data_IF_738526733477
#
_entry.id   IF_738526733477
#
_cell.length_a   1.000
_cell.length_b   1.000
_cell.length_c   1.000
_cell.angle_alpha   90.00
_cell.angle_beta   90.00
_cell.angle_gamma   90.00
#
_symmetry.space_group_name_H-M   'P 1'
#
loop_
_entity.id
_entity.type
_entity.pdbx_description
1 polymer ?
#
# COMPACT_ATOMS: atom_id res chain seq x y z
N UNK A 1 42.21 65.01 -18.11
CA UNK A 1 43.16 64.10 -19.37
C UNK A 1 43.86 63.18 -18.69
N UNK A 2 43.57 63.05 -17.07
CA UNK A 2 44.15 62.32 -16.41
C UNK A 2 43.48 61.15 -15.92
N UNK A 3 42.80 61.25 -15.71
CA UNK A 3 41.75 60.14 -15.38
C UNK A 3 41.56 58.94 -16.01
N UNK A 4 41.62 58.84 -17.44
CA UNK A 4 41.63 58.10 -18.42
C UNK A 4 42.17 56.69 -18.94
N UNK A 5 43.67 57.52 -18.29
CA UNK A 5 44.92 56.36 -18.55
C UNK A 5 45.07 55.41 -17.44
N UNK A 6 44.46 55.73 -16.50
CA UNK A 6 44.08 54.80 -15.10
C UNK A 6 43.22 53.70 -15.10
N UNK A 7 42.18 54.22 -15.78
CA UNK A 7 41.13 53.02 -16.46
C UNK A 7 41.50 51.85 -17.12
N UNK A 8 42.58 52.99 -18.34
CA UNK A 8 42.52 52.21 -19.63
C UNK A 8 43.80 50.67 -18.97
N UNK A 9 44.60 51.28 -18.24
CA UNK A 9 45.20 50.51 -17.75
C UNK A 9 45.20 49.34 -16.72
N UNK A 10 43.93 49.58 -16.09
CA UNK A 10 43.72 48.63 -15.09
C UNK A 10 42.29 47.23 -16.16
N UNK A 11 42.17 47.73 -16.50
CA UNK A 11 41.55 47.07 -17.52
C UNK A 11 42.54 46.22 -18.74
N UNK A 12 43.55 46.60 -18.44
CA UNK A 12 44.09 45.81 -19.63
C UNK A 12 44.98 44.79 -18.38
N UNK A 13 45.48 45.12 -17.60
CA UNK A 13 46.03 44.40 -15.93
C UNK A 13 45.00 43.57 -15.58
N UNK A 14 43.72 43.54 -15.68
CA UNK A 14 42.53 42.61 -15.62
C UNK A 14 42.27 41.60 -16.96
N UNK A 15 42.66 41.84 -17.91
CA UNK A 15 42.24 41.09 -18.89
C UNK A 15 43.41 40.32 -19.18
N UNK A 16 44.61 40.43 -18.79
CA UNK A 16 45.99 39.73 -18.48
C UNK A 16 45.82 38.89 -17.69
N UNK A 17 45.38 39.41 -16.60
CA UNK A 17 45.05 38.47 -14.94
C UNK A 17 44.17 37.20 -15.54
N UNK A 18 42.62 37.04 -16.03
CA UNK A 18 41.66 36.61 -16.86
C UNK A 18 42.32 35.77 -17.87
N UNK A 19 43.37 36.43 -19.04
CA UNK A 19 43.80 35.15 -19.43
C UNK A 19 44.73 34.40 -19.14
N UNK A 20 45.60 34.62 -17.68
CA UNK A 20 46.30 33.88 -17.40
C UNK A 20 45.62 32.67 -16.60
N UNK A 21 44.53 33.23 -16.07
CA UNK A 21 43.45 31.95 -15.24
C UNK A 21 43.11 31.55 -16.31
N UNK A 22 41.90 31.82 -17.10
CA UNK A 22 41.60 30.94 -18.22
C UNK A 22 42.91 29.51 -18.90
N UNK A 23 44.00 30.15 -18.95
CA UNK A 23 45.42 29.46 -19.82
C UNK A 23 45.53 28.17 -18.43
N UNK A 24 45.46 28.95 -17.28
CA UNK A 24 45.40 27.71 -15.64
C UNK A 24 44.27 27.23 -16.10
N UNK A 25 43.07 27.19 -16.10
CA UNK A 25 41.91 26.32 -16.47
C UNK A 25 42.19 25.21 -17.43
N UNK A 26 42.84 25.50 -18.38
CA UNK A 26 42.89 25.22 -19.93
C UNK A 26 43.96 23.70 -19.31
N UNK A 27 44.96 24.10 -19.36
CA UNK A 27 46.02 23.10 -18.16
C UNK A 27 45.29 22.18 -17.77
N UNK A 28 45.20 22.49 -16.27
CA UNK A 28 44.12 21.83 -15.10
C UNK A 28 42.83 20.62 -16.45
N UNK A 29 42.12 20.99 -17.05
CA UNK A 29 41.56 20.00 -17.69
C UNK A 29 42.62 19.32 -18.77
N UNK A 30 43.13 19.58 -19.27
CA UNK A 30 44.65 18.77 -20.25
C UNK A 30 44.73 17.57 -19.20
N UNK A 31 45.42 18.29 -18.00
CA UNK A 31 46.12 17.27 -16.91
C UNK A 31 44.72 16.24 -16.56
N UNK A 32 43.49 16.88 -16.40
CA UNK A 32 42.73 15.81 -16.30
C UNK A 32 41.55 14.64 -17.06
N UNK A 33 42.06 15.32 -18.19
CA UNK A 33 42.01 14.14 -19.03
C UNK A 33 43.15 13.05 -19.49
N UNK A 34 43.90 13.36 -19.54
CA UNK A 34 45.21 13.07 -19.81
C UNK A 34 45.56 11.80 -18.10
N UNK A 35 45.13 12.16 -16.97
CA UNK A 35 44.94 11.44 -16.23
C UNK A 35 43.73 10.80 -15.72
N UNK A 36 42.68 10.99 -16.63
CA UNK A 36 41.67 9.75 -16.87
C UNK A 36 41.82 8.75 -17.57
N UNK A 37 42.60 9.07 -19.00
CA UNK A 37 42.82 7.93 -19.93
C UNK A 37 44.02 6.94 -19.07
N UNK A 38 45.21 7.86 -18.53
CA UNK A 38 45.68 6.89 -17.42
C UNK A 38 45.38 5.63 -16.94
N UNK A 39 44.21 6.27 -15.96
CA UNK A 39 43.29 5.09 -14.98
C UNK A 39 42.22 4.56 -15.53
N UNK A 40 42.05 5.14 -17.02
CA UNK A 40 41.38 3.68 -17.48
C UNK A 40 42.14 2.80 -18.44
N UNK A 41 43.08 3.44 -18.98
CA UNK A 41 43.97 1.77 -19.67
C UNK A 41 44.64 1.43 -18.16
N UNK A 42 44.85 1.76 -17.01
CA UNK A 42 45.49 1.15 -16.14
C UNK A 42 44.53 -0.15 -15.39
N UNK A 43 43.43 0.53 -15.56
CA UNK A 43 41.89 -0.39 -14.99
C UNK A 43 41.94 -1.23 -16.06
N UNK A 44 41.60 -1.16 -17.00
CA UNK A 44 41.65 -2.17 -18.46
C UNK A 44 42.75 -2.96 -18.23
N UNK A 45 43.88 -3.18 -17.99
CA UNK A 45 45.06 -3.67 -17.96
C UNK A 45 44.90 -4.59 -16.86
N UNK A 46 44.34 -4.01 -15.46
CA UNK A 46 44.08 -4.98 -14.56
C UNK A 46 42.76 -5.74 -14.59
N UNK A 47 41.85 -5.74 -14.85
CA UNK A 47 40.69 -6.26 -15.48
C UNK A 47 41.45 -7.27 -16.35
N UNK A 48 41.58 -7.22 -17.21
CA UNK A 48 42.49 -8.12 -18.55
C UNK A 48 42.61 -8.93 -17.44
N UNK A 49 43.89 -8.77 -16.88
CA UNK A 49 45.12 -9.23 -16.38
C UNK A 49 44.12 -10.43 -15.27
N UNK A 50 43.55 -9.93 -14.43
CA UNK A 50 41.92 -10.29 -13.45
C UNK A 50 41.21 -11.37 -13.93
N UNK A 51 40.86 -11.17 -15.23
CA UNK A 51 39.84 -11.92 -16.10
C UNK A 51 41.02 -12.89 -16.91
N UNK A 52 41.95 -12.88 -17.59
CA UNK A 52 43.04 -14.15 -17.63
C UNK A 52 43.55 -15.18 -16.79
N UNK A 53 43.36 -14.52 -15.50
CA UNK A 53 43.85 -15.43 -14.67
C UNK A 53 42.46 -16.09 -14.19
N UNK A 54 41.49 -15.41 -14.39
CA UNK A 54 40.01 -16.51 -13.82
C UNK A 54 39.65 -17.63 -15.20
N UNK A 55 40.30 -17.58 -16.80
CA UNK A 55 39.91 -17.93 -17.73
C UNK A 55 40.96 -18.78 -18.12
N UNK A 56 40.72 -20.31 -18.41
CA UNK A 56 41.61 -21.23 -18.78
C UNK A 56 40.99 -21.03 -20.37
N UNK A 57 42.26 -20.84 -21.09
CA UNK A 57 41.12 -20.96 -22.86
C UNK A 57 40.96 -22.68 -23.35
N UNK A 58 40.96 -23.15 -22.38
CA UNK A 58 40.39 -24.40 -22.68
C UNK A 58 39.62 -25.19 -22.45
N UNK A 59 38.88 -24.29 -21.11
CA UNK A 59 37.44 -24.56 -20.71
C UNK A 59 36.53 -24.08 -21.44
N UNK A 60 35.30 -25.35 -21.60
CA UNK A 60 34.10 -24.88 -22.42
C UNK A 60 33.19 -23.45 -21.83
N UNK A 61 32.53 -22.62 -21.89
CA UNK A 61 31.46 -21.74 -21.28
C UNK A 61 30.86 -22.57 -20.24
N UNK A 62 30.17 -23.67 -20.49
CA UNK A 62 29.89 -24.21 -19.80
C UNK A 62 30.60 -25.27 -18.03
N UNK A 63 31.69 -25.04 -18.42
CA UNK A 63 32.68 -26.08 -17.45
C UNK A 63 32.73 -24.71 -16.24
N UNK A 64 31.97 -24.94 -15.22
CA UNK A 64 32.13 -24.84 -13.56
C UNK A 64 33.66 -24.71 -12.82
N UNK A 65 34.03 -25.44 -13.39
CA UNK A 65 35.34 -26.21 -13.08
C UNK A 65 34.90 -27.34 -11.76
N UNK A 66 35.79 -28.06 -11.27
CA UNK A 66 35.83 -29.41 -10.43
C UNK A 66 35.26 -29.27 -9.17
N UNK A 67 34.07 -29.58 -8.41
CA UNK A 67 33.84 -28.91 -7.17
C UNK A 67 34.83 -29.23 -6.25
N UNK A 68 35.05 -28.23 -5.36
CA UNK A 68 36.51 -28.80 -4.19
C UNK A 68 36.00 -29.72 -3.53
N UNK A 69 36.84 -30.11 -2.70
CA UNK A 69 36.59 -31.14 -1.65
C UNK A 69 35.45 -30.80 -0.25
N UNK A 70 34.60 -31.35 -0.36
CA UNK A 70 33.85 -31.47 0.90
C UNK A 70 34.60 -30.89 1.89
N UNK A 71 33.89 -29.58 2.52
CA UNK A 71 34.27 -29.12 4.17
C UNK A 71 33.78 -30.33 4.71
N UNK A 72 34.81 -30.93 5.87
CA UNK A 72 35.22 -31.57 7.07
C UNK A 72 33.88 -31.10 8.06
N UNK A 73 32.81 -31.21 8.27
CA UNK A 73 32.06 -31.03 9.12
C UNK A 73 31.55 -31.55 10.46
N UNK A 74 32.85 -32.39 10.85
CA UNK A 74 33.28 -32.89 11.73
C UNK A 74 33.53 -32.06 12.65
N UNK A 75 34.52 -31.06 12.55
CA UNK A 75 34.67 -30.20 13.67
C UNK A 75 33.96 -29.34 14.42
N UNK A 76 33.58 -29.36 15.81
CA UNK A 76 32.85 -28.31 16.67
C UNK A 76 33.14 -26.69 16.20
N UNK A 77 34.33 -26.94 15.87
CA UNK A 77 34.54 -25.12 15.76
C UNK A 77 33.77 -24.80 13.74
N UNK A 78 34.16 -25.89 12.95
CA UNK A 78 32.82 -25.12 11.94
C UNK A 78 31.79 -25.44 11.74
N UNK A 79 31.54 -26.03 12.61
CA UNK A 79 29.79 -26.31 13.17
C UNK A 79 29.39 -24.29 13.18
N UNK A 80 30.39 -23.94 14.74
CA UNK A 80 30.00 -22.96 15.52
C UNK A 80 30.37 -21.74 14.32
N UNK A 81 31.09 -22.00 13.32
CA UNK A 81 31.24 -20.75 12.37
C UNK A 81 30.13 -20.57 11.33
N UNK A 82 30.33 -22.08 10.73
CA UNK A 82 29.12 -21.66 9.75
C UNK A 82 27.37 -21.55 10.44
N UNK A 83 27.36 -22.00 11.64
CA UNK A 83 25.96 -21.55 12.45
C UNK A 83 26.29 -19.59 12.74
N UNK A 84 27.30 -19.30 12.97
CA UNK A 84 27.21 -17.68 13.29
C UNK A 84 27.55 -17.01 11.88
N UNK A 85 28.01 -17.49 10.66
CA UNK A 85 27.60 -16.57 9.19
C UNK A 85 26.44 -17.21 8.93
N UNK A 86 25.70 -18.30 8.96
CA UNK A 86 24.94 -18.30 8.79
C UNK A 86 23.20 -17.44 9.38
N UNK A 87 23.78 -17.47 10.92
CA UNK A 87 23.15 -16.39 11.69
C UNK A 87 22.73 -14.71 11.48
N UNK A 88 24.13 -13.91 11.31
CA UNK A 88 24.60 -13.39 10.79
C UNK A 88 24.22 -12.87 9.79
N UNK A 89 24.13 -13.87 8.39
CA UNK A 89 23.61 -13.76 6.85
C UNK A 89 21.91 -13.62 7.02
N UNK A 90 21.38 -14.04 7.81
CA UNK A 90 19.92 -14.24 7.98
C UNK A 90 19.17 -12.88 9.16
N UNK A 91 20.26 -12.45 9.58
CA UNK A 91 19.63 -11.17 9.94
C UNK A 91 20.31 -10.35 9.49
N UNK A 92 21.19 -10.07 8.83
CA UNK A 92 20.96 -8.99 7.67
C UNK A 92 20.07 -9.14 6.33
N UNK A 93 19.70 -10.43 5.93
CA UNK A 93 18.92 -10.08 5.13
C UNK A 93 17.30 -10.03 5.62
N UNK A 94 17.23 -9.91 7.13
CA UNK A 94 16.10 -9.29 8.05
C UNK A 94 15.92 -7.92 7.62
N UNK A 95 17.30 -7.59 8.23
CA UNK A 95 16.84 -6.11 8.13
C UNK A 95 16.94 -5.75 6.62
N UNK A 96 17.73 -5.98 5.57
CA UNK A 96 16.99 -5.93 4.39
C UNK A 96 15.93 -6.06 3.74
N UNK A 97 15.20 -7.00 3.98
CA UNK A 97 13.51 -6.86 4.21
C UNK A 97 12.92 -6.13 4.91
N UNK A 98 13.15 -5.76 6.27
CA UNK A 98 12.76 -4.59 6.65
C UNK A 98 12.33 -2.73 6.18
N UNK A 99 14.32 -2.83 5.62
CA UNK A 99 14.36 -1.63 4.97
C UNK A 99 13.43 -1.54 3.83
N UNK A 100 12.98 -2.37 2.88
CA UNK A 100 12.09 -3.00 1.37
C UNK A 100 10.66 -2.76 1.85
N UNK A 101 10.53 -2.94 3.45
CA UNK A 101 9.01 -3.13 3.54
C UNK A 101 7.88 -2.75 2.89
N UNK A 102 7.97 -1.19 3.00
CA UNK A 102 7.15 -0.23 2.13
C UNK A 102 6.53 -0.91 0.37
N UNK A 103 8.18 -1.12 0.14
CA UNK A 103 7.70 -1.60 -1.23
C UNK A 103 7.09 -2.97 -1.77
N UNK A 104 7.74 -3.64 -0.38
CA UNK A 104 6.92 -5.25 -0.69
C UNK A 104 5.72 -5.19 -0.15
N UNK A 105 5.58 -4.35 0.57
CA UNK A 105 3.62 -4.19 0.45
C UNK A 105 2.73 -3.60 -0.48
N UNK A 106 3.50 -2.85 -1.26
CA UNK A 106 3.03 -2.24 -2.42
C UNK A 106 2.64 -2.99 -3.46
N UNK A 107 3.82 -4.23 -3.43
CA UNK A 107 3.85 -5.29 -4.69
C UNK A 107 2.62 -6.31 -4.21
N UNK A 108 2.95 -6.50 -3.00
CA UNK A 108 2.03 -7.64 -2.40
C UNK A 108 0.50 -6.92 -2.74
N UNK A 109 0.03 -5.72 -2.39
CA UNK A 109 -1.17 -5.00 -2.72
C UNK A 109 -1.60 -5.30 -4.15
N UNK A 110 -0.89 -4.95 -4.91
CA UNK A 110 -0.79 -4.74 -6.18
C UNK A 110 -1.19 -6.32 -6.46
N UNK A 111 -0.43 -7.07 -6.67
CA UNK A 111 -0.22 -8.73 -6.67
C UNK A 111 -1.90 -8.84 -6.37
N UNK A 112 -2.35 -8.76 -4.96
CA UNK A 112 -3.62 -8.91 -4.49
C UNK A 112 -4.92 -8.25 -5.27
N UNK A 113 -4.57 -7.03 -5.60
CA UNK A 113 -5.52 -6.47 -6.68
C UNK A 113 -5.83 -7.24 -7.65
N UNK A 114 -4.50 -7.21 -8.89
CA UNK A 114 -4.70 -8.10 -9.87
C UNK A 114 -5.15 -9.50 -9.84
N UNK A 115 -5.15 -9.97 -8.85
CA UNK A 115 -6.04 -11.51 -8.35
C UNK A 115 -7.69 -11.30 -8.63
N UNK A 116 -7.30 -10.23 -7.18
CA UNK A 116 -9.05 -9.85 -7.32
C UNK A 116 -9.64 -9.54 -8.45
N UNK A 117 -9.13 -8.63 -9.23
CA UNK A 117 -9.82 -7.93 -10.24
C UNK A 117 -9.65 -8.77 -11.78
N UNK A 118 -9.05 -9.81 -11.89
CA UNK A 118 -9.00 -11.12 -12.60
C UNK A 118 -10.54 -11.20 -12.96
N UNK A 119 -11.33 -11.52 -12.20
CA UNK A 119 -12.57 -12.09 -12.30
C UNK A 119 -13.31 -11.00 -13.55
N UNK A 120 -13.55 -9.55 -13.04
CA UNK A 120 -13.56 -8.78 -13.96
C UNK A 120 -13.08 -8.30 -15.35
N UNK A 121 -11.74 -9.07 -15.76
CA UNK A 121 -11.69 -9.00 -16.37
C UNK A 121 -11.57 -9.99 -17.05
N UNK A 122 -11.87 -11.54 -16.75
CA UNK A 122 -12.17 -12.47 -17.50
C UNK A 122 -13.63 -12.77 -17.69
N UNK A 123 -14.76 -11.47 -17.16
CA UNK A 123 -15.75 -11.55 -17.66
C UNK A 123 -16.19 -10.45 -18.46
N UNK A 124 -14.99 -9.82 -19.09
CA UNK A 124 -14.95 -8.49 -20.13
C UNK A 124 -15.12 -9.26 -21.14
N UNK A 125 -13.71 -10.03 -20.94
CA UNK A 125 -13.15 -10.76 -22.01
C UNK A 125 -14.13 -12.04 -22.24
N UNK A 126 -15.10 -12.41 -22.02
CA UNK A 126 -16.27 -13.20 -21.92
C UNK A 126 -17.51 -12.24 -23.09
N UNK A 127 -17.45 -11.16 -22.83
CA UNK A 127 -18.04 -10.05 -23.89
C UNK A 127 -17.83 -9.97 -24.98
N UNK A 128 -15.87 -10.03 -25.33
CA UNK A 128 -15.56 -10.46 -26.57
C UNK A 128 -14.25 -9.44 -26.47
N UNK A 129 -13.85 -8.27 -25.37
CA UNK A 129 -12.96 -8.05 -25.19
C UNK A 129 -11.57 -8.57 -25.54
N UNK A 130 -10.86 -8.08 -26.40
CA UNK A 130 -9.35 -8.95 -25.99
C UNK A 130 -8.52 -8.90 -24.66
N UNK A 131 -7.61 -9.33 -23.81
CA UNK A 131 -7.33 -9.16 -22.50
C UNK A 131 -6.43 -8.04 -22.65
N UNK A 132 -5.63 -7.34 -23.55
CA UNK A 132 -5.20 -5.76 -22.99
C UNK A 132 -6.24 -5.27 -22.85
N UNK A 133 -7.17 -4.79 -23.78
CA UNK A 133 -8.40 -4.07 -23.58
C UNK A 133 -9.64 -4.12 -22.11
N UNK A 134 -9.91 -5.55 -21.89
CA UNK A 134 -10.23 -5.95 -20.38
C UNK A 134 -9.67 -4.99 -19.66
N UNK A 135 -8.24 -5.61 -19.69
CA UNK A 135 -7.17 -5.13 -18.46
C UNK A 135 -7.22 -3.47 -18.36
N UNK A 136 -7.49 -2.78 -19.45
CA UNK A 136 -7.39 -1.78 -19.91
C UNK A 136 -8.83 -0.81 -18.84
N UNK A 137 -9.69 -1.30 -19.65
CA UNK A 137 -11.18 -1.17 -18.99
C UNK A 137 -10.72 -1.44 -17.53
N UNK A 138 -10.87 -2.20 -16.95
CA UNK A 138 -11.33 -2.62 -15.61
C UNK A 138 -10.39 -1.53 -14.82
N UNK A 139 -8.79 -1.07 -15.19
CA UNK A 139 -8.06 -0.29 -14.36
C UNK A 139 -8.54 0.97 -14.23
N UNK A 140 -8.71 1.34 -15.51
CA UNK A 140 -9.48 3.14 -15.86
C UNK A 140 -11.04 2.46 -15.20
N UNK A 141 -11.80 2.10 -14.99
CA UNK A 141 -12.91 2.23 -14.26
C UNK A 141 -12.58 2.22 -12.98
N UNK A 142 -11.39 1.56 -12.20
CA UNK A 142 -11.31 1.73 -11.05
C UNK A 142 -10.53 2.96 -10.89
N UNK A 143 -9.59 3.26 -11.50
CA UNK A 143 -9.32 5.11 -11.63
C UNK A 143 -10.32 6.00 -11.57
N UNK A 144 -11.17 5.80 -12.28
CA UNK A 144 -12.85 6.67 -12.29
C UNK A 144 -13.03 7.11 -11.23
N UNK A 145 -13.76 5.39 -10.35
CA UNK A 145 -13.85 5.07 -9.22
C UNK A 145 -13.28 5.85 -8.35
N UNK A 146 -12.07 5.81 -7.79
CA UNK A 146 -11.49 6.40 -6.87
C UNK A 146 -11.29 7.95 -7.17
N UNK A 147 -11.13 8.49 -8.41
CA UNK A 147 -10.86 9.83 -8.68
C UNK A 147 -12.49 10.57 -8.44
N UNK A 148 -13.99 9.77 -8.85
CA UNK A 148 -15.36 10.40 -8.49
C UNK A 148 -15.13 10.49 -7.03
N UNK A 149 -14.19 9.60 -6.33
CA UNK A 149 -14.48 9.34 -4.28
C UNK A 149 -13.54 10.51 -3.97
N UNK A 150 -12.46 10.75 -4.73
CA UNK A 150 -11.90 11.90 -3.90
C UNK A 150 -12.60 13.63 -4.64
N UNK A 151 -12.81 13.42 -5.79
CA UNK A 151 -13.70 14.59 -6.13
C UNK A 151 -15.15 15.19 -5.30
N UNK A 152 -15.72 13.48 -4.49
CA UNK A 152 -16.53 13.69 -3.40
C UNK A 152 -16.41 14.29 -2.35
N UNK A 153 -15.34 13.22 -1.61
CA UNK A 153 -14.80 13.48 -0.02
C UNK A 153 -14.00 14.87 0.25
N UNK A 154 -13.06 15.40 -0.66
CA UNK A 154 -12.62 16.63 -0.52
C UNK A 154 -13.40 17.55 0.16
N UNK A 155 -14.84 18.23 -0.54
CA UNK A 155 -15.67 19.19 -0.10
C UNK A 155 -15.97 18.72 1.31
N UNK A 156 -16.63 17.32 1.49
CA UNK A 156 -17.13 17.06 2.60
C UNK A 156 -15.99 17.06 3.83
N UNK A 157 -14.89 16.93 3.57
CA UNK A 157 -14.07 16.81 4.61
C UNK A 157 -13.59 18.05 4.96
N UNK A 158 -13.53 18.93 4.18
CA UNK A 158 -12.95 20.25 4.09
C UNK A 158 -14.07 21.50 5.28
N UNK A 159 -15.26 20.63 4.91
CA UNK A 159 -16.86 22.07 4.92
C UNK A 159 -16.83 21.25 6.50
N UNK A 160 -16.86 19.93 6.39
CA UNK A 160 -17.59 19.11 7.80
C UNK A 160 -16.31 19.41 8.87
N UNK A 161 -15.05 19.52 8.66
CA UNK A 161 -13.99 19.46 9.58
C UNK A 161 -14.05 21.16 10.57
N UNK A 162 -14.30 22.19 9.32
CA UNK A 162 -14.78 23.76 9.58
C UNK A 162 -16.41 23.48 10.73
N UNK A 163 -17.18 22.60 10.22
CA UNK A 163 -18.81 23.00 10.79
C UNK A 163 -18.71 22.00 12.10
N UNK A 164 -17.83 21.04 12.28
CA UNK A 164 -17.48 20.78 13.24
C UNK A 164 -16.78 21.50 14.64
N UNK A 165 -16.44 21.86 14.07
CA UNK A 165 -15.30 23.05 14.77
C UNK A 165 -16.11 24.27 15.60
N UNK A 166 -17.15 24.48 14.55
CA UNK A 166 -18.05 25.74 14.42
C UNK A 166 -19.10 25.20 15.70
N UNK A 167 -19.61 24.40 15.91
CA UNK A 167 -21.03 23.27 16.70
C UNK A 167 -20.18 22.88 17.68
N UNK A 168 -19.13 22.49 18.25
CA UNK A 168 -18.98 21.99 19.51
C UNK A 168 -18.91 22.67 20.27
N UNK A 169 -18.47 24.20 20.44
CA UNK A 169 -19.52 24.78 21.79
C UNK A 169 -20.59 25.04 21.61
N UNK A 170 -21.33 25.28 21.26
CA UNK A 170 -22.83 25.32 20.94
C UNK A 170 -23.07 24.08 21.79
N UNK A 171 -22.47 22.95 21.22
CA UNK A 171 -22.75 22.02 22.26
C UNK A 171 -22.53 21.48 23.26
N UNK A 172 -21.13 21.72 23.58
CA UNK A 172 -20.77 21.82 25.29
C UNK A 172 -22.07 22.81 26.02
N UNK A 173 -22.18 24.05 25.37
CA UNK A 173 -22.98 24.71 26.05
C UNK A 173 -24.44 24.51 26.31
N UNK A 174 -24.57 23.09 25.65
CA UNK A 174 -26.30 22.26 25.61
C UNK A 174 -26.03 21.42 26.83
N UNK A 175 -25.07 20.56 26.51
CA UNK A 175 -24.82 19.70 27.20
C UNK A 175 -24.16 20.00 28.95
N UNK A 176 -23.54 21.38 29.33
CA UNK A 176 -23.90 21.88 30.42
C UNK A 176 -24.65 22.31 31.03
N UNK A 177 -25.69 22.51 30.36
CA UNK A 177 -27.13 22.92 31.14
C UNK A 177 -27.62 21.70 31.83
N UNK A 178 -26.88 20.45 31.95
CA UNK A 178 -27.38 18.95 32.75
C UNK A 178 -26.02 18.95 33.76
N UNK A 179 -26.92 19.35 35.05
CA UNK A 179 -25.95 19.54 36.10
C UNK A 179 -24.73 18.51 36.38
N UNK A 180 -24.96 17.38 36.45
CA UNK A 180 -23.76 16.56 36.20
C UNK A 180 -22.94 16.31 35.47
N UNK A 181 -22.91 16.54 34.17
CA UNK A 181 -21.88 17.22 32.99
C UNK A 181 -20.88 18.25 33.37
N UNK A 182 -21.73 19.28 34.02
CA UNK A 182 -21.40 20.66 34.16
C UNK A 182 -20.01 20.25 35.42
N UNK A 183 -20.28 19.54 36.70
CA UNK A 183 -19.72 19.14 37.23
C UNK A 183 -18.37 18.59 37.05
N UNK A 184 -18.64 17.56 36.16
CA UNK A 184 -16.94 17.04 35.59
C UNK A 184 -16.63 18.10 34.40
N UNK A 185 -16.93 18.71 33.43
CA UNK A 185 -16.25 19.60 32.92
C UNK A 185 -15.87 20.68 33.74
N UNK A 186 -16.51 21.06 35.02
CA UNK A 186 -15.65 21.96 35.95
C UNK A 186 -13.99 21.07 36.76
N UNK A 187 -14.28 20.05 36.58
CA UNK A 187 -13.11 19.31 37.47
C UNK A 187 -11.72 18.97 36.24
N UNK A 188 -12.37 18.69 35.30
CA UNK A 188 -11.23 18.60 34.09
C UNK A 188 -10.96 19.48 32.87
N UNK A 189 -11.62 20.59 32.80
CA UNK A 189 -11.78 21.54 31.87
C UNK A 189 -11.57 21.23 30.49
N UNK A 190 -12.52 20.16 30.65
CA UNK A 190 -12.45 19.45 28.91
C UNK A 190 -13.24 20.35 27.72
N UNK A 191 -14.01 21.09 28.00
CA UNK A 191 -14.58 21.38 26.78
C UNK A 191 -13.92 22.80 26.04
N UNK A 192 -13.06 23.34 27.04
CA UNK A 192 -12.60 24.83 26.70
C UNK A 192 -10.68 23.90 26.00
N UNK A 193 -10.28 23.23 26.56
CA UNK A 193 -9.55 22.05 25.78
C UNK A 193 -8.99 21.58 24.82
N UNK A 194 -10.89 20.74 24.55
CA UNK A 194 -10.98 20.51 22.79
C UNK A 194 -11.37 21.43 22.51
N UNK A 195 -11.73 22.81 22.71
CA UNK A 195 -11.99 23.41 22.04
C UNK A 195 -11.06 24.69 21.22
N UNK A 196 -10.44 24.79 21.89
CA UNK A 196 -8.58 25.53 22.09
C UNK A 196 -7.80 24.37 21.32
N UNK A 197 -7.91 23.23 21.40
CA UNK A 197 -6.94 22.19 20.43
C UNK A 197 -8.10 22.20 19.03
N UNK A 198 -9.28 22.49 19.05
CA UNK A 198 -9.70 22.47 17.61
C UNK A 198 -9.85 23.58 17.07
N UNK A 199 -9.74 24.49 17.56
CA UNK A 199 -9.94 26.32 17.05
C UNK A 199 -8.53 26.83 16.86
N UNK A 200 -7.60 25.86 17.61
CA UNK A 200 -5.95 26.52 17.46
C UNK A 200 -5.44 25.96 15.82
N UNK A 201 -6.20 25.01 15.07
CA UNK A 201 -6.06 24.27 14.17
C UNK A 201 -4.65 23.45 14.23
N UNK A 202 -4.53 23.04 15.68
CA UNK A 202 -3.45 22.23 16.19
C UNK A 202 -3.53 20.89 15.32
N UNK A 203 -4.81 20.03 15.87
CA UNK A 203 -5.32 18.73 14.93
C UNK A 203 -4.69 19.02 13.53
N UNK A 204 -5.36 20.31 12.65
CA UNK A 204 -5.07 19.62 11.28
C UNK A 204 -3.59 20.22 11.10
N UNK A 205 -2.76 21.01 11.69
CA UNK A 205 -1.06 20.79 11.72
C UNK A 205 -0.85 20.04 12.64
N UNK A 206 -0.89 19.28 13.27
CA UNK A 206 -0.14 18.25 14.32
C UNK A 206 -0.13 16.70 12.81
N UNK A 207 -2.21 16.36 12.45
CA UNK A 207 -2.15 15.99 11.33
C UNK A 207 -1.44 15.74 10.07
N UNK A 208 -1.33 17.13 9.69
CA UNK A 208 -0.89 17.36 8.43
C UNK A 208 -0.03 18.32 8.07
N UNK A 209 0.34 18.96 9.09
CA UNK A 209 1.50 19.95 8.99
C UNK A 209 1.12 20.88 8.63
N UNK A 210 0.64 21.57 8.08
CA UNK A 210 -0.52 22.24 7.80
C UNK A 210 -1.04 22.56 6.55
N UNK A 211 -1.11 23.29 5.39
CA UNK A 211 -1.72 23.30 4.69
C UNK A 211 -0.24 22.55 3.06
N UNK A 212 0.48 23.00 3.50
CA UNK A 212 1.83 22.20 2.97
C UNK A 212 1.61 21.02 3.09
N UNK A 213 2.12 20.47 4.59
CA UNK A 213 1.88 18.83 4.79
C UNK A 213 0.89 18.14 4.17
N UNK A 214 -0.44 19.30 4.06
CA UNK A 214 -1.42 18.17 3.29
C UNK A 214 -1.13 18.06 2.19
N UNK A 215 -0.78 19.05 1.26
CA UNK A 215 -0.29 18.75 -0.12
C UNK A 215 0.90 17.64 -0.15
N UNK A 216 1.63 17.80 0.48
CA UNK A 216 2.57 16.64 0.36
C UNK A 216 2.49 15.33 0.75
N UNK A 217 1.10 15.14 1.83
CA UNK A 217 0.45 13.57 2.28
C UNK A 217 -0.23 13.10 0.66
N UNK A 218 -1.32 14.34 0.24
CA UNK A 218 -1.83 13.88 -0.59
C UNK A 218 -0.61 13.61 -2.29
N UNK A 219 0.19 14.27 -2.65
CA UNK A 219 1.07 14.10 -3.62
C UNK A 219 1.94 12.62 -2.98
N UNK A 220 1.95 12.51 -2.12
CA UNK A 220 2.52 11.02 -1.04
C UNK A 220 1.42 9.91 -1.68
N UNK A 221 0.26 10.14 -1.33
CA UNK A 221 -1.07 9.39 -1.63
C UNK A 221 -1.11 9.02 -2.69
N UNK A 222 -1.03 9.75 -4.03
CA UNK A 222 -1.10 10.16 -5.31
C UNK A 222 -0.06 9.17 -6.16
N UNK A 223 1.36 9.01 -5.32
CA UNK A 223 2.36 8.56 -5.64
C UNK A 223 2.40 7.09 -5.49
N UNK A 224 2.13 6.88 -4.40
CA UNK A 224 1.45 5.41 -3.80
C UNK A 224 0.57 4.84 -4.48
N UNK A 225 -0.44 5.20 -5.30
CA UNK A 225 -1.72 5.10 -5.41
C UNK A 225 -1.22 4.58 -6.87
N UNK A 226 -0.61 5.75 -7.85
CA UNK A 226 0.04 5.40 -8.79
C UNK A 226 1.18 4.40 -9.48
N UNK A 227 1.98 4.36 -8.58
CA UNK A 227 2.70 2.81 -8.20
C UNK A 227 1.94 1.76 -8.21
N UNK A 228 1.14 1.70 -7.07
CA UNK A 228 0.03 0.48 -7.33
C UNK A 228 -0.87 0.15 -8.39
N UNK A 229 -1.23 0.91 -9.11
CA UNK A 229 -2.25 0.69 -10.22
C UNK A 229 -1.27 0.68 -11.00
N UNK A 230 -0.16 0.56 -11.35
CA UNK A 230 1.18 0.74 -12.64
C UNK A 230 1.57 -1.15 -12.20
N UNK A 231 1.85 -1.23 -10.85
CA UNK A 231 2.21 -2.48 -10.96
C UNK A 231 1.21 -3.41 -10.96
N UNK A 232 -0.21 -3.22 -10.45
CA UNK A 232 -1.53 -4.17 -10.56
C UNK A 232 -1.95 -4.13 -11.93
N UNK A 233 -1.64 -3.12 -12.95
CA UNK A 233 -2.12 -3.07 -14.92
C UNK A 233 -1.06 -4.47 -15.56
N UNK A 234 0.31 -4.33 -14.39
CA UNK A 234 1.55 -5.54 -15.21
C UNK A 234 1.11 -6.63 -14.48
N UNK A 235 0.59 -7.06 -13.30
CA UNK A 235 0.27 -8.41 -12.63
C UNK A 235 -0.94 -8.75 -13.37
N UNK A 236 -1.55 -8.24 -13.40
CA UNK A 236 -2.85 -8.34 -14.43
C UNK A 236 -2.96 -8.87 -15.32
N UNK A 237 -2.52 -7.97 -16.21
CA UNK A 237 -2.02 -8.27 -17.82
C UNK A 237 -0.96 -9.62 -17.91
N UNK A 238 -0.06 -9.61 -17.34
CA UNK A 238 0.92 -10.86 -17.01
C UNK A 238 0.69 -12.10 -16.36
N UNK A 239 -0.44 -12.03 -15.89
CA UNK A 239 -0.99 -13.17 -14.26
C UNK A 239 -0.69 -14.27 -14.74
N UNK A 240 -1.44 -14.93 -16.38
CA UNK A 240 -1.07 -15.91 -16.72
C UNK A 240 0.04 -16.93 -17.07
N UNK A 241 1.39 -15.68 -17.38
CA UNK A 241 2.61 -15.80 -17.77
C UNK A 241 3.14 -16.59 -16.28
N UNK A 242 2.97 -15.73 -15.30
CA UNK A 242 3.40 -15.70 -14.10
C UNK A 242 2.99 -16.76 -13.19
N UNK A 243 1.84 -16.97 -13.14
CA UNK A 243 1.12 -18.55 -12.68
C UNK A 243 2.09 -19.64 -13.82
N UNK A 244 1.89 -19.43 -14.92
CA UNK A 244 2.85 -20.46 -15.96
C UNK A 244 4.45 -21.07 -15.17
N UNK A 245 4.80 -19.63 -14.99
CA UNK A 245 6.40 -19.46 -14.52
C UNK A 245 6.33 -20.09 -12.94
N UNK A 246 5.40 -19.79 -12.03
CA UNK A 246 5.54 -20.29 -10.68
C UNK A 246 5.11 -21.65 -10.58
N UNK A 247 4.52 -22.55 -11.58
CA UNK A 247 4.25 -23.67 -11.94
C UNK A 247 5.46 -24.97 -12.31
N UNK A 248 6.10 -24.18 -13.00
CA UNK A 248 7.29 -24.83 -13.74
C UNK A 248 8.00 -24.93 -12.40
N UNK A 249 8.40 -24.30 -11.35
CA UNK A 249 9.12 -24.42 -10.47
C UNK A 249 8.91 -26.02 -9.69
N UNK A 250 7.88 -26.49 -9.95
CA UNK A 250 7.15 -27.90 -8.94
C UNK A 250 7.90 -28.50 -10.07
N UNK A 251 8.44 -29.59 -9.11
CA UNK A 251 8.52 -31.09 -9.92
C UNK A 251 7.94 -31.91 -10.93
N UNK A 252 8.03 -31.90 -12.17
CA UNK A 252 6.90 -32.62 -13.01
C UNK A 252 6.15 -33.61 -12.40
N UNK A 253 6.66 -34.61 -11.33
CA UNK A 253 5.67 -35.24 -10.65
C UNK A 253 4.45 -34.48 -9.94
N UNK A 254 4.35 -33.59 -9.80
CA UNK A 254 3.77 -32.93 -8.81
C UNK A 254 3.24 -31.40 -9.52
N UNK A 255 3.64 -31.08 -10.36
CA UNK A 255 3.07 -29.74 -11.69
C UNK A 255 2.19 -29.32 -11.59
N UNK A 256 0.96 -30.53 -11.60
CA UNK A 256 -0.31 -30.91 -11.92
C UNK A 256 -1.02 -30.51 -10.77
N UNK A 257 -0.86 -31.40 -9.49
CA UNK A 257 -1.25 -31.45 -8.26
C UNK A 257 -1.20 -29.72 -7.93
N UNK A 258 0.15 -29.06 -8.16
CA UNK A 258 0.44 -27.84 -7.48
C UNK A 258 -0.07 -26.77 -8.61
N UNK A 259 -0.77 -26.74 -9.81
CA UNK A 259 -1.15 -25.84 -10.67
C UNK A 259 -2.29 -25.89 -10.26
N UNK A 260 -3.24 -26.86 -10.13
CA UNK A 260 -4.72 -27.12 -9.56
C UNK A 260 -4.97 -26.38 -8.16
N UNK A 261 -4.11 -26.68 -7.23
CA UNK A 261 -4.07 -26.38 -6.03
C UNK A 261 -3.71 -24.88 -6.29
N UNK A 262 -3.00 -24.31 -6.75
CA UNK A 262 -3.10 -22.45 -6.86
C UNK A 262 -3.97 -21.44 -7.43
N UNK A 263 -4.39 -22.67 -8.95
CA UNK A 263 -5.67 -22.02 -9.41
C UNK A 263 -6.76 -22.13 -8.39
N UNK A 264 -6.84 -22.85 -7.28
CA UNK A 264 -8.15 -22.84 -6.85
C UNK A 264 -8.24 -21.80 -5.76
N UNK A 265 -6.69 -21.67 -4.65
CA UNK A 265 -6.43 -20.18 -4.55
C UNK A 265 -6.66 -19.12 -4.48
N UNK A 266 -5.83 -19.04 -5.91
CA UNK A 266 -5.92 -17.90 -6.90
C UNK A 266 -7.64 -17.31 -7.15
N UNK A 267 -8.82 -18.80 -7.21
CA UNK A 267 -10.09 -18.06 -7.45
C UNK A 267 -10.74 -17.91 -5.93
N UNK A 268 -10.17 -18.35 -5.06
CA UNK A 268 -11.07 -18.34 -3.98
C UNK A 268 -10.40 -16.37 -3.58
N UNK A 269 -9.05 -15.95 -4.11
CA UNK A 269 -9.02 -14.88 -3.96
C UNK A 269 -9.38 -13.82 -4.18
N UNK A 270 -9.55 -14.17 -5.91
CA UNK A 270 -10.81 -13.40 -6.58
C UNK A 270 -12.17 -13.16 -6.23
N UNK A 271 -12.33 -14.46 -5.71
CA UNK A 271 -14.03 -14.19 -5.20
C UNK A 271 -14.22 -13.74 -4.09
N UNK A 272 -13.54 -13.91 -3.10
CA UNK A 272 -13.42 -12.55 -1.86
C UNK A 272 -13.33 -11.78 -2.18
N UNK A 273 -12.25 -10.87 -3.39
CA UNK A 273 -12.09 -9.29 -3.23
C UNK A 273 -13.51 -9.05 -3.90
N UNK A 274 -13.91 -10.01 -4.80
CA UNK A 274 -15.18 -9.67 -6.12
C UNK A 274 -16.28 -9.76 -4.77
N UNK A 275 -16.22 -10.49 -3.82
CA UNK A 275 -17.54 -10.68 -2.90
C UNK A 275 -17.53 -8.96 -1.93
N UNK A 276 -16.32 -9.01 -1.45
CA UNK A 276 -15.79 -7.85 -1.21
C UNK A 276 -16.55 -6.40 -1.50
N UNK A 277 -16.36 -6.55 -2.48
CA UNK A 277 -16.82 -4.87 -3.47
C UNK A 277 -18.40 -5.25 -3.43
N UNK A 278 -18.91 -6.51 -3.53
CA UNK A 278 -20.22 -6.29 -3.86
C UNK A 278 -21.02 -5.85 -2.49
N UNK A 279 -20.75 -6.23 -1.44
CA UNK A 279 -20.34 -5.72 0.09
C UNK A 279 -20.65 -4.27 0.11
N UNK A 280 -19.40 -4.03 -0.32
CA UNK A 280 -19.09 -2.51 -0.10
C UNK A 280 -20.24 -1.76 -1.00
N UNK A 281 -20.21 -2.08 -2.35
CA UNK A 281 -21.64 -1.38 -2.95
C UNK A 281 -23.02 -1.79 -2.46
N UNK A 282 -23.11 -2.45 -2.17
CA UNK A 282 -24.22 -2.72 -1.10
C UNK A 282 -24.62 -1.51 -0.26
N UNK A 283 -23.30 -1.57 0.80
CA UNK A 283 -23.25 -0.78 2.07
C UNK A 283 -23.11 1.02 1.27
N UNK A 284 -22.37 1.39 0.32
CA UNK A 284 -22.46 2.51 -0.24
C UNK A 284 -23.84 2.69 -0.66
N UNK A 285 -24.70 1.91 -1.44
CA UNK A 285 -26.06 2.53 -2.06
C UNK A 285 -27.09 2.32 -0.78
N UNK A 286 -27.16 1.69 -0.04
CA UNK A 286 -28.23 1.48 1.09
C UNK A 286 -27.69 2.91 1.69
N UNK A 287 -26.65 3.47 1.93
CA UNK A 287 -26.29 4.50 2.59
C UNK A 287 -26.77 5.76 2.08
N UNK A 288 -26.16 5.76 0.55
CA UNK A 288 -26.61 7.03 -0.47
C UNK A 288 -28.60 7.18 -0.38
N UNK A 289 -28.66 5.75 -0.57
CA UNK A 289 -30.53 5.90 -0.16
C UNK A 289 -30.83 6.45 1.52
N UNK A 290 -30.63 5.71 2.44
CA UNK A 290 -30.77 6.51 3.45
C UNK A 290 -30.39 7.86 3.50
N UNK A 291 -29.48 8.33 3.12
CA UNK A 291 -28.66 9.83 3.82
C UNK A 291 -29.98 10.52 2.46
N UNK A 292 -30.51 10.37 1.72
CA UNK A 292 -31.37 10.97 0.70
C UNK A 292 -32.94 11.21 1.82
N UNK A 293 -33.16 10.16 2.28
CA UNK A 293 -34.00 10.15 3.17
C UNK A 293 -34.24 10.90 4.47
N UNK A 294 -32.86 10.84 4.98
CA UNK A 294 -33.40 11.50 6.06
C UNK A 294 -32.94 13.20 6.06
N UNK A 295 -32.48 13.62 4.82
CA UNK A 295 -32.47 14.92 4.89
C UNK A 295 -30.89 15.43 4.87
N UNK A 296 -30.24 14.53 4.41
CA UNK A 296 -28.58 14.64 4.55
C UNK A 296 -28.03 14.61 2.57
N UNK A 297 -29.12 14.43 1.88
CA UNK A 297 -28.79 14.63 0.59
C UNK A 297 -27.96 15.69 0.18
N UNK A 298 -27.35 16.50 0.78
CA UNK A 298 -25.78 17.54 0.33
C UNK A 298 -24.30 16.67 0.76
N UNK A 299 -24.40 15.74 1.34
CA UNK A 299 -23.22 14.39 1.80
C UNK A 299 -23.49 13.61 1.41
N UNK A 300 -24.73 12.84 0.83
CA UNK A 300 -25.24 11.56 0.77
C UNK A 300 -24.29 10.85 -0.45
N UNK A 301 -24.32 11.37 -1.75
CA UNK A 301 -22.90 10.96 -2.36
C UNK A 301 -21.22 10.80 -1.75
N UNK A 302 -21.02 11.58 -0.93
CA UNK A 302 -19.47 11.48 -0.99
C UNK A 302 -19.68 10.81 0.56
N UNK A 303 -20.21 10.49 1.70
CA UNK A 303 -20.60 9.63 2.49
C UNK A 303 -20.84 8.19 2.32
N UNK A 304 -21.75 8.08 1.43
CA UNK A 304 -22.02 6.62 0.28
C UNK A 304 -20.34 6.16 0.10
N UNK A 305 -19.81 6.91 -0.75
CA UNK A 305 -18.65 6.36 -1.13
C UNK A 305 -17.16 6.36 -0.17
N UNK A 306 -17.19 6.93 0.85
CA UNK A 306 -16.48 6.78 2.02
C UNK A 306 -17.20 5.32 2.59
N UNK A 307 -18.28 5.18 3.06
CA UNK A 307 -18.72 3.72 3.44
C UNK A 307 -18.36 2.69 2.87
N UNK A 308 -18.59 3.07 1.32
CA UNK A 308 -18.45 1.75 0.56
C UNK A 308 -16.72 1.86 0.63
N UNK A 309 -15.76 2.58 0.36
CA UNK A 309 -14.49 2.17 -0.03
C UNK A 309 -14.03 1.86 1.32
N UNK A 310 -14.61 2.15 2.91
CA UNK A 310 -14.15 1.65 4.51
C UNK A 310 -14.38 0.22 4.14
N UNK A 311 -16.21 0.06 3.82
CA UNK A 311 -16.77 -1.09 4.10
C UNK A 311 -15.74 -2.64 3.34
N UNK A 312 -14.65 -2.25 2.56
CA UNK A 312 -13.65 -3.12 1.81
C UNK A 312 -13.04 -3.58 3.00
N UNK A 313 -12.93 -2.99 3.79
CA UNK A 313 -11.96 -3.52 5.15
C UNK A 313 -12.71 -4.72 6.24
N UNK A 314 -12.45 -5.66 5.95
CA UNK A 314 -13.94 -6.28 7.13
C UNK A 314 -14.17 -6.12 8.21
N UNK A 315 -14.46 -6.03 8.47
CA UNK A 315 -15.28 -5.83 10.10
C UNK A 315 -14.88 -4.49 11.03
N UNK A 316 -14.04 -4.07 10.65
CA UNK A 316 -13.56 -2.08 10.86
C UNK A 316 -14.30 -1.47 10.07
N UNK A 317 -14.09 -1.20 8.50
CA UNK A 317 -14.71 -0.48 8.03
C UNK A 317 -16.19 0.27 8.02
N UNK A 318 -17.16 -0.81 8.12
CA UNK A 318 -18.43 -1.18 8.25
C UNK A 318 -18.25 0.16 9.79
N UNK A 319 -17.54 -0.02 10.35
CA UNK A 319 -18.13 0.60 12.03
C UNK A 319 -17.47 1.75 11.76
N UNK A 320 -16.48 2.01 10.82
CA UNK A 320 -15.94 3.44 11.44
C UNK A 320 -16.41 4.27 9.95
N UNK A 321 -17.34 3.68 9.13
CA UNK A 321 -18.16 4.23 8.13
C UNK A 321 -19.45 4.60 8.88
N UNK A 322 -19.93 3.67 9.91
CA UNK A 322 -21.19 4.12 10.29
C UNK A 322 -21.02 5.03 11.37
N UNK A 323 -20.10 5.34 11.70
CA UNK A 323 -19.42 6.28 13.19
C UNK A 323 -19.53 7.93 12.69
N UNK A 324 -18.51 8.06 11.15
CA UNK A 324 -18.21 9.02 10.42
C UNK A 324 -19.86 9.46 10.04
N UNK A 325 -20.56 8.36 9.74
CA UNK A 325 -22.13 9.12 8.94
C UNK A 325 -22.88 9.92 10.44
N UNK A 326 -22.72 8.72 11.79
CA UNK A 326 -23.55 9.22 12.84
C UNK A 326 -23.17 10.50 13.10
N UNK A 327 -21.82 10.76 13.51
CA UNK A 327 -20.97 11.92 13.93
C UNK A 327 -21.57 13.58 12.80
N UNK A 328 -21.45 12.80 11.71
CA UNK A 328 -22.50 13.86 10.76
C UNK A 328 -23.90 14.57 11.05
N UNK A 329 -24.43 13.02 11.08
CA UNK A 329 -26.23 13.01 11.41
C UNK A 329 -26.24 14.07 12.98
N UNK A 330 -25.41 13.93 13.61
CA UNK A 330 -25.51 14.25 15.22
C UNK A 330 -25.00 16.22 14.61
N UNK A 331 -23.89 16.11 13.86
CA UNK A 331 -23.58 17.36 13.80
C UNK A 331 -24.90 18.29 12.77
N UNK A 332 -25.84 17.86 12.78
CA UNK A 332 -26.71 18.43 12.12
C UNK A 332 -27.99 18.54 12.90
N UNK A 333 -28.40 17.40 13.20
CA UNK A 333 -29.46 17.65 14.22
C UNK A 333 -29.59 16.40 15.49
N UNK A 334 -29.39 16.71 16.61
CA UNK A 334 -29.70 15.31 17.41
C UNK A 334 -30.63 13.97 17.17
N UNK A 335 -31.80 14.35 16.52
CA UNK A 335 -32.74 13.54 16.11
C UNK A 335 -32.25 12.79 15.06
N UNK A 336 -31.46 13.51 13.91
CA UNK A 336 -31.08 12.88 12.97
C UNK A 336 -30.19 12.08 13.04
N UNK A 337 -28.76 12.15 14.29
CA UNK A 337 -27.78 11.35 14.69
C UNK A 337 -28.52 10.16 14.98
N UNK A 338 -29.47 10.87 15.88
CA UNK A 338 -29.98 8.91 16.78
C UNK A 338 -30.41 7.90 15.16
N UNK A 339 -31.27 8.47 14.57
CA UNK A 339 -32.01 8.16 13.13
C UNK A 339 -30.74 7.35 12.65
N UNK A 340 -29.74 8.05 12.33
CA UNK A 340 -28.02 7.44 11.51
C UNK A 340 -28.10 5.96 12.50
N UNK A 341 -28.17 5.84 13.97
CA UNK A 341 -27.54 5.15 15.13
C UNK A 341 -28.29 3.74 14.04
N UNK A 342 -29.42 4.00 14.89
CA UNK A 342 -30.91 2.63 14.29
C UNK A 342 -30.71 2.30 12.65
N UNK A 343 -30.18 3.37 11.70
CA UNK A 343 -30.14 2.82 10.93
C UNK A 343 -28.99 1.67 10.37
N UNK A 344 -28.02 2.44 11.24
CA UNK A 344 -26.60 1.54 10.91
C UNK A 344 -26.10 0.01 12.03
N UNK A 345 -27.00 0.31 12.68
CA UNK A 345 -27.31 -1.24 13.57
C UNK A 345 -28.27 -1.87 12.87
N UNK A 346 -29.87 -1.71 12.41
CA UNK A 346 -30.18 -2.20 11.48
C UNK A 346 -29.09 -2.82 10.37
N UNK A 347 -28.83 -1.97 9.59
CA UNK A 347 -27.77 -2.60 8.78
C UNK A 347 -26.72 -3.54 8.86
N UNK A 348 -26.31 -3.30 10.03
CA UNK A 348 -25.06 -3.82 10.15
C UNK A 348 -25.32 -5.36 10.80
N UNK A 349 -26.58 -5.69 11.06
CA UNK A 349 -27.36 -6.81 11.39
C UNK A 349 -27.65 -7.92 9.68
N UNK A 350 -28.05 -6.83 9.14
CA UNK A 350 -29.17 -7.15 8.01
C UNK A 350 -27.23 -7.56 7.21
N UNK A 351 -26.05 -6.70 6.69
CA UNK A 351 -25.26 -7.09 6.48
C UNK A 351 -24.50 -8.26 6.74
N UNK A 352 -24.49 -9.01 8.31
CA UNK A 352 -23.73 -9.65 8.76
C UNK A 352 -24.35 -11.33 8.91
N UNK A 353 -25.64 -11.29 8.45
CA UNK A 353 -26.55 -12.03 8.26
C UNK A 353 -27.86 -12.47 7.26
N UNK A 354 -27.64 -11.56 6.63
CA UNK A 354 -28.01 -11.89 5.04
C UNK A 354 -27.05 -11.50 3.55
N UNK A 355 -26.39 -10.31 3.73
CA UNK A 355 -25.54 -10.22 2.42
C UNK A 355 -24.32 -10.45 2.56
N UNK A 356 -23.71 -10.51 3.98
CA UNK A 356 -22.23 -11.57 3.86
C UNK A 356 -22.23 -12.56 3.75
N UNK A 357 -23.25 -13.61 4.37
CA UNK A 357 -23.21 -15.14 4.06
C UNK A 357 -23.50 -15.18 2.51
N UNK A 358 -24.70 -14.65 1.77
CA UNK A 358 -24.79 -14.90 0.53
C UNK A 358 -23.68 -14.59 -0.49
N UNK A 359 -22.93 -13.73 -0.30
CA UNK A 359 -22.15 -12.82 -1.19
C UNK A 359 -20.84 -13.90 -1.10
N UNK A 360 -20.31 -14.21 0.10
CA UNK A 360 -19.66 -14.58 0.51
C UNK A 360 -19.35 -16.12 0.36
N UNK A 361 -20.51 -16.86 0.27
CA UNK A 361 -21.03 -18.51 0.42
C UNK A 361 -20.16 -19.28 -0.58
N UNK A 362 -19.61 -18.79 -1.67
CA UNK A 362 -18.51 -19.39 -3.28
C UNK A 362 -17.78 -19.00 -2.68
N UNK A 363 -17.03 -18.06 -2.00
CA UNK A 363 -15.58 -17.74 -1.73
C UNK A 363 -14.65 -18.18 -0.75
N UNK A 364 -15.10 -18.29 0.32
CA UNK A 364 -14.46 -18.29 1.45
C UNK A 364 -15.27 -19.00 2.60
N UNK A 365 -15.08 -20.47 3.02
CA UNK A 365 -15.36 -20.98 4.44
C UNK A 365 -13.84 -20.96 5.10
N UNK A 366 -14.36 -20.18 6.13
CA UNK A 366 -13.55 -20.24 7.46
C UNK A 366 -14.49 -20.12 8.47
N UNK A 367 -13.89 -20.39 9.85
CA UNK A 367 -14.64 -20.50 11.41
C UNK A 367 -14.17 -18.61 11.31
N UNK A 368 -15.77 -18.25 11.69
CA UNK A 368 -15.31 -17.02 12.42
C UNK A 368 -14.38 -16.20 13.17
N UNK A 369 -14.20 -17.39 14.60
CA UNK A 369 -12.61 -17.42 14.86
C UNK A 369 -11.35 -16.93 14.43
N UNK A 370 -11.50 -17.76 13.57
CA UNK A 370 -10.13 -17.82 12.62
C UNK A 370 -9.77 -16.57 11.67
N UNK A 371 -10.83 -15.92 11.33
CA UNK A 371 -11.18 -14.61 10.88
C UNK A 371 -10.54 -13.49 11.48
N UNK A 372 -11.22 -13.82 12.89
CA UNK A 372 -10.94 -12.78 13.73
C UNK A 372 -9.28 -12.67 13.81
N UNK A 373 -8.92 -13.97 14.54
CA UNK A 373 -7.38 -14.01 14.82
C UNK A 373 -6.53 -13.90 13.37
N UNK A 374 -6.65 -14.09 12.17
CA UNK A 374 -6.22 -13.39 11.28
C UNK A 374 -6.29 -12.20 10.76
N UNK A 375 -7.34 -11.62 11.23
CA UNK A 375 -7.56 -9.67 10.94
C UNK A 375 -6.51 -9.55 11.50
N UNK A 376 -6.45 -9.44 12.89
CA UNK A 376 -5.38 -9.07 14.14
C UNK A 376 -4.32 -9.34 13.57
N UNK A 377 -3.72 -10.30 13.43
CA UNK A 377 -2.49 -10.87 13.15
C UNK A 377 -1.94 -9.74 11.85
N UNK A 378 -2.81 -9.93 10.62
CA UNK A 378 -2.91 -9.30 9.63
C UNK A 378 -2.70 -7.94 9.76
N UNK A 379 -3.71 -6.98 10.67
CA UNK A 379 -3.14 -5.75 10.80
C UNK A 379 -2.79 -5.11 12.02
N UNK A 380 -1.62 -6.18 12.58
CA UNK A 380 -0.42 -5.91 13.21
C UNK A 380 0.36 -5.99 12.67
N UNK A 381 0.63 -6.73 11.16
CA UNK A 381 2.04 -7.22 10.68
C UNK A 381 1.76 -5.92 9.53
N UNK A 382 0.96 -5.68 8.81
CA UNK A 382 0.70 -4.91 7.69
C UNK A 382 -0.44 -3.86 8.12
N UNK A 383 -0.63 -3.44 9.12
CA UNK A 383 -1.65 -2.45 9.31
C UNK A 383 -2.78 -2.74 8.88
N UNK A 384 -3.57 -2.07 8.22
CA UNK A 384 -4.89 -2.16 7.29
C UNK A 384 -4.71 -2.75 6.32
N UNK A 385 -3.54 -2.96 5.15
CA UNK A 385 -3.35 -3.74 4.20
C UNK A 385 -3.05 -5.53 4.67
N UNK A 386 -2.63 -5.27 5.83
CA UNK A 386 -2.68 -7.01 6.35
C UNK A 386 -3.83 -7.09 6.77
N UNK A 387 -4.59 -6.28 7.08
CA UNK A 387 -6.07 -6.98 7.73
C UNK A 387 -7.09 -7.37 6.18
N UNK A 388 -6.85 -6.32 5.40
CA UNK A 388 -7.64 -6.67 4.06
C UNK A 388 -7.18 -7.92 3.87
N UNK A 389 -5.64 -8.63 3.96
CA UNK A 389 -5.55 -9.64 2.98
C UNK A 389 -5.33 -10.90 4.01
N UNK A 390 -5.89 -10.45 5.01
CA UNK A 390 -5.68 -11.43 6.51
C UNK A 390 -6.65 -13.09 5.80
N UNK A 391 -8.06 -12.59 5.58
CA UNK A 391 -9.04 -13.63 5.27
C UNK A 391 -9.01 -14.38 4.26
N UNK A 392 -8.45 -14.07 2.94
CA UNK A 392 -7.98 -14.29 2.18
C UNK A 392 -6.68 -15.53 2.24
N UNK A 393 -5.72 -14.89 2.94
CA UNK A 393 -4.68 -15.99 3.01
C UNK A 393 -4.83 -16.94 3.82
N UNK A 394 -5.76 -16.67 5.03
CA UNK A 394 -6.03 -17.70 6.32
C UNK A 394 -6.92 -18.95 5.37
N UNK A 395 -7.86 -18.52 4.58
CA UNK A 395 -8.32 -19.34 3.53
C UNK A 395 -7.50 -20.61 2.90
N UNK A 396 -6.50 -19.71 2.23
CA UNK A 396 -5.37 -20.29 1.78
C UNK A 396 -4.65 -21.33 2.40
N UNK A 397 -4.36 -20.84 3.50
CA UNK A 397 -3.66 -21.67 4.19
C UNK A 397 -4.41 -22.67 4.54
N UNK A 398 -5.68 -22.85 5.35
CA UNK A 398 -6.58 -23.70 5.55
C UNK A 398 -6.95 -24.40 4.47
N UNK A 399 -7.00 -24.31 3.12
CA UNK A 399 -6.88 -25.10 2.25
C UNK A 399 -5.54 -26.05 1.74
N UNK A 400 -4.54 -25.35 1.88
CA UNK A 400 -3.45 -26.33 2.16
C UNK A 400 -3.21 -27.26 2.96
N UNK A 401 -3.77 -27.15 4.11
CA UNK A 401 -3.52 -27.87 5.15
C UNK A 401 -4.98 -29.15 4.95
N UNK A 402 -5.89 -28.47 4.58
CA UNK A 402 -7.14 -29.87 4.06
C UNK A 402 -6.25 -30.64 3.42
N UNK A 403 -5.87 -29.91 1.93
CA UNK A 403 -5.95 -30.89 0.83
C UNK A 403 -4.24 -31.34 0.33
N UNK A 404 -3.32 -30.71 1.29
CA UNK A 404 -1.52 -31.38 1.53
C UNK A 404 -1.42 -32.09 2.56
N UNK A 405 -2.05 -31.68 4.15
CA UNK A 405 -1.00 -32.05 5.30
C UNK A 405 -2.02 -33.02 5.75
N UNK A 406 -3.40 -32.93 6.07
CA UNK A 406 -4.20 -34.23 6.41
C UNK A 406 -4.12 -35.13 5.84
N UNK A 407 -4.06 -35.35 4.67
CA UNK A 407 -3.75 -36.55 3.96
C UNK A 407 -2.81 -37.25 3.95
N UNK A 408 -1.80 -36.79 4.03
CA UNK A 408 -0.44 -36.94 4.41
C UNK A 408 -0.12 -37.97 6.15
N UNK A 409 -1.19 -37.46 6.57
CA UNK A 409 -1.08 -37.61 8.28
C UNK A 409 -2.21 -39.42 8.47
N UNK A 410 -3.12 -39.40 7.24
CA UNK A 410 -4.02 -40.01 7.54
C UNK A 410 -3.27 -41.76 6.59
N UNK A 411 -1.90 -41.09 5.98
CA UNK A 411 -1.43 -42.12 5.60
C UNK A 411 -0.10 -42.64 6.13
N UNK A 412 0.01 -42.13 7.18
CA UNK A 412 1.23 -42.36 8.12
C UNK A 412 0.92 -43.10 9.31
#
# INVERSE_FOLDING_TARGET
>A
MSDDRGAADAAEEAAEEAAHEAARAERAADRAEDVGEQVEEEVAEEIDDKVEFLHDPDQSPDDLGTPGRPLNHRSPFMWGLLGGIGALVALWLGTIVVAISSVVILVVVALFLAVGLNPAVEYLMRRGFTRPWAVLSVIVGVLVAFGLFLIAIVPVVSHQVSAIGDALPAWFDQLQKNGRIRSFDNKYDVSTKVTDYLQSGALAKKLFGGALGLGLAILGILANVFVVVVLTLYFLASLPSMKHAAYQLAPSSRRERVSLLGDRVLRNVGGYVSGAFVVALCAGLSTLVFLFIVGLGSYAVALALVVALLDVIPMIGATIGAAIVCIIGFATDPTTGLICVVFYIAYQQLENFVIYPRVMARSVEIPGALTVIAALIGGTLLGVVGALLAIPTAASIMLLVKEVWVPRQDTR
#
